data_IF_465002773780
#
_entry.id   IF_465002773780
#
_cell.length_a   1.000
_cell.length_b   1.000
_cell.length_c   1.000
_cell.angle_alpha   90.00
_cell.angle_beta   90.00
_cell.angle_gamma   90.00
#
_symmetry.space_group_name_H-M   'P 1'
#
loop_
_entity.id
_entity.type
_entity.pdbx_description
1 polymer ?
#
# COMPACT_ATOMS: atom_id res chain seq x y z
N UNK A 1 35.23 11.00 17.41
CA UNK A 1 34.00 11.13 16.42
C UNK A 1 34.87 11.06 14.88
N UNK A 2 34.87 9.66 15.18
CA UNK A 2 35.23 9.16 13.15
C UNK A 2 34.36 8.17 12.84
N UNK A 3 34.03 8.16 11.39
CA UNK A 3 33.22 7.43 10.46
C UNK A 3 33.40 6.31 10.55
N UNK A 4 32.87 5.53 10.81
CA UNK A 4 33.16 4.06 10.28
C UNK A 4 32.29 3.75 9.38
N UNK A 5 32.29 4.16 8.41
CA UNK A 5 31.74 3.91 6.56
C UNK A 5 33.28 2.96 6.16
N UNK A 6 32.91 1.34 6.43
CA UNK A 6 33.45 0.81 5.47
C UNK A 6 33.97 1.17 4.07
N UNK A 7 34.62 1.01 3.42
CA UNK A 7 34.96 1.62 2.48
C UNK A 7 33.95 0.73 1.46
N UNK A 8 33.31 1.19 0.67
CA UNK A 8 32.12 0.54 -0.44
C UNK A 8 33.01 0.03 -1.39
N UNK A 9 33.40 -1.17 -1.64
CA UNK A 9 33.86 -2.52 -2.67
C UNK A 9 32.81 -2.32 -4.09
N UNK A 10 32.97 -1.45 -4.86
CA UNK A 10 32.83 -1.10 -6.05
C UNK A 10 33.34 -2.28 -6.70
N UNK A 11 32.77 -3.81 -7.53
CA UNK A 11 33.34 -4.48 -8.04
C UNK A 11 32.72 -4.87 -9.66
N UNK A 12 33.01 -4.10 -10.90
CA UNK A 12 31.99 -4.02 -11.42
C UNK A 12 31.78 -5.48 -12.24
N UNK A 13 33.43 -6.12 -12.03
CA UNK A 13 32.92 -7.69 -12.77
C UNK A 13 31.85 -9.00 -12.35
N UNK A 14 31.99 -8.37 -10.70
CA UNK A 14 31.19 -9.39 -9.90
C UNK A 14 29.40 -8.88 -10.34
N UNK A 15 29.58 -7.06 -10.25
CA UNK A 15 27.95 -7.24 -10.63
C UNK A 15 27.92 -7.57 -11.92
N UNK A 16 28.67 -7.49 -13.08
CA UNK A 16 28.40 -8.31 -14.48
C UNK A 16 28.38 -9.70 -14.37
N UNK A 17 28.94 -10.13 -13.78
CA UNK A 17 28.36 -11.92 -13.45
C UNK A 17 27.37 -11.95 -13.14
N UNK A 18 26.79 -11.89 -12.48
CA UNK A 18 25.40 -11.75 -11.04
C UNK A 18 24.36 -10.92 -11.70
N UNK A 19 24.37 -10.07 -12.97
CA UNK A 19 23.00 -9.72 -13.90
C UNK A 19 22.76 -10.68 -14.96
N UNK A 20 22.06 -11.54 -13.80
CA UNK A 20 20.97 -12.58 -14.70
C UNK A 20 19.81 -12.22 -14.05
N UNK A 21 18.59 -13.01 -14.46
CA UNK A 21 17.72 -13.38 -13.95
C UNK A 21 17.43 -13.99 -12.61
N UNK A 22 17.05 -13.76 -11.54
CA UNK A 22 16.64 -14.38 -10.60
C UNK A 22 15.27 -14.34 -9.97
N UNK A 23 15.31 -14.87 -9.14
CA UNK A 23 13.90 -15.39 -8.65
C UNK A 23 13.63 -13.81 -7.92
N UNK A 24 12.12 -13.64 -7.61
CA UNK A 24 11.51 -12.20 -7.32
C UNK A 24 11.56 -12.56 -5.79
N UNK A 25 12.29 -12.16 -5.33
CA UNK A 25 12.20 -12.66 -3.34
C UNK A 25 11.55 -11.80 -2.93
N UNK A 26 10.00 -11.61 -3.14
CA UNK A 26 9.18 -10.52 -2.67
C UNK A 26 8.55 -10.81 -1.14
N UNK A 27 8.64 -12.55 -0.79
CA UNK A 27 7.92 -13.21 0.20
C UNK A 27 8.60 -14.50 -0.08
N UNK A 28 8.91 -15.46 0.92
CA UNK A 28 8.83 -16.99 1.02
C UNK A 28 7.98 -17.50 1.60
N UNK A 29 7.18 -18.34 0.92
CA UNK A 29 7.48 -19.10 -0.74
C UNK A 29 6.86 -17.67 -1.51
N UNK A 30 7.61 -17.89 -2.89
CA UNK A 30 6.90 -16.75 -3.73
C UNK A 30 5.45 -16.87 -4.04
N UNK A 31 4.94 -16.09 -5.08
CA UNK A 31 3.96 -15.58 -5.22
C UNK A 31 3.58 -16.78 -6.42
N UNK A 32 4.44 -17.23 -7.12
CA UNK A 32 3.94 -18.71 -7.87
C UNK A 32 3.76 -19.69 -7.34
N UNK A 33 3.68 -20.02 -6.12
CA UNK A 33 3.59 -21.01 -5.51
C UNK A 33 2.19 -21.34 -4.74
N UNK A 34 1.23 -19.87 -5.09
CA UNK A 34 -0.02 -20.03 -4.86
C UNK A 34 -0.90 -20.69 -5.57
N UNK A 35 -1.67 -21.78 -5.10
CA UNK A 35 -2.67 -22.38 -5.51
C UNK A 35 -3.99 -22.62 -5.26
N UNK A 36 -4.79 -23.26 -6.09
CA UNK A 36 -6.16 -22.87 -5.98
C UNK A 36 -6.63 -23.82 -4.18
N UNK A 37 -6.13 -24.99 -4.59
CA UNK A 37 -6.14 -25.61 -3.05
C UNK A 37 -6.18 -24.61 -1.98
N UNK A 38 -5.65 -23.45 -1.60
CA UNK A 38 -6.00 -22.84 -0.58
C UNK A 38 -7.13 -21.89 -0.25
N UNK A 39 -8.37 -22.44 -0.09
CA UNK A 39 -9.99 -21.76 -0.31
C UNK A 39 -10.14 -21.44 0.86
N UNK A 40 -11.56 -21.00 0.84
CA UNK A 40 -12.12 -19.87 1.91
C UNK A 40 -12.24 -20.34 3.32
N UNK A 41 -12.35 -22.05 3.04
CA UNK A 41 -12.24 -22.62 4.75
C UNK A 41 -11.14 -22.32 4.91
N UNK A 42 -10.00 -22.77 4.35
CA UNK A 42 -8.91 -22.93 4.97
C UNK A 42 -8.10 -21.55 5.19
N UNK A 43 -8.69 -20.11 4.58
CA UNK A 43 -8.26 -18.96 4.95
C UNK A 43 -9.33 -18.54 6.51
N UNK A 44 -10.43 -18.44 6.57
CA UNK A 44 -11.30 -18.40 7.57
C UNK A 44 -10.32 -19.41 8.97
N UNK A 45 -10.15 -20.72 8.89
CA UNK A 45 -9.47 -21.26 9.83
C UNK A 45 -7.84 -20.89 10.08
N UNK A 46 -7.12 -20.08 8.99
CA UNK A 46 -5.97 -19.32 9.83
C UNK A 46 -6.11 -18.37 10.16
N UNK A 47 -7.04 -17.16 9.76
CA UNK A 47 -7.47 -16.33 10.65
C UNK A 47 -7.55 -16.33 11.84
N UNK A 48 -8.88 -17.35 12.18
CA UNK A 48 -9.10 -17.60 13.69
C UNK A 48 -7.93 -17.96 14.46
N UNK A 49 -6.77 -18.87 13.87
CA UNK A 49 -5.68 -19.56 14.69
C UNK A 49 -4.69 -18.35 14.37
N UNK A 50 -4.68 -17.51 15.08
CA UNK A 50 -3.35 -15.94 15.34
C UNK A 50 -2.67 -16.02 16.70
N UNK A 51 -3.44 -17.20 17.75
CA UNK A 51 -2.20 -17.49 18.52
C UNK A 51 -1.79 -18.54 18.74
N UNK A 52 -1.17 -18.94 17.18
CA UNK A 52 0.19 -19.84 17.14
C UNK A 52 1.14 -19.34 17.77
N UNK A 53 1.75 -20.30 18.90
CA UNK A 53 3.11 -20.17 19.70
C UNK A 53 2.37 -19.17 20.74
N UNK A 54 1.09 -19.43 21.27
CA UNK A 54 0.71 -18.76 22.14
C UNK A 54 1.07 -17.04 22.28
N UNK A 55 1.44 -16.80 21.35
CA UNK A 55 1.35 -15.02 21.23
C UNK A 55 0.56 -14.15 20.32
N UNK A 56 -0.95 -13.16 21.14
CA UNK A 56 -1.31 -12.40 20.51
C UNK A 56 -0.78 -11.60 19.43
N UNK A 57 -0.29 -11.30 18.27
CA UNK A 57 0.27 -10.19 17.80
C UNK A 57 -0.66 -9.27 17.03
N UNK A 58 -0.69 -8.05 17.76
CA UNK A 58 -1.25 -6.71 17.00
C UNK A 58 -1.48 -7.24 15.23
N UNK A 59 -2.30 -6.21 14.36
CA UNK A 59 -2.15 -6.41 13.29
C UNK A 59 -1.75 -5.51 12.05
N UNK A 60 -1.65 -5.38 11.20
CA UNK A 60 -0.97 -4.72 9.85
C UNK A 60 -1.96 -5.10 9.17
N UNK A 61 -2.89 -3.43 8.71
CA UNK A 61 -3.43 -3.61 7.39
C UNK A 61 -2.50 -3.14 6.21
N UNK A 62 -3.30 -4.15 5.27
CA UNK A 62 -2.74 -3.45 3.79
C UNK A 62 -4.23 -3.56 2.72
N UNK A 63 -4.53 -2.05 2.64
CA UNK A 63 -5.49 -1.21 1.73
C UNK A 63 -5.43 -1.00 0.69
N UNK A 64 -5.47 -2.17 -0.64
CA UNK A 64 -5.15 -1.58 -1.72
C UNK A 64 -6.43 -1.22 -2.92
N UNK A 65 -5.92 -0.01 -2.84
CA UNK A 65 -6.80 0.99 -4.37
C UNK A 65 -6.26 1.26 -5.47
N UNK A 66 -7.08 0.30 -6.30
CA UNK A 66 -6.12 -0.16 -7.70
C UNK A 66 -6.21 1.33 -8.59
N UNK A 67 -6.89 2.14 -8.09
CA UNK A 67 -7.51 3.26 -9.16
C UNK A 67 -6.47 4.53 -9.28
N UNK A 68 -6.12 4.73 -10.57
CA UNK A 68 -5.10 5.83 -11.23
C UNK A 68 -5.92 6.87 -12.37
N UNK A 69 -5.78 7.98 -12.17
CA UNK A 69 -6.77 8.86 -13.18
C UNK A 69 -5.53 9.01 -14.26
N UNK A 70 -4.03 8.58 -14.66
CA UNK A 70 -3.52 8.56 -15.49
C UNK A 70 -2.73 7.31 -15.91
N UNK A 71 -2.05 6.90 -16.77
CA UNK A 71 -1.24 5.93 -17.25
C UNK A 71 0.08 6.54 -17.08
N UNK A 72 1.16 5.94 -16.52
CA UNK A 72 2.56 6.31 -16.18
C UNK A 72 3.51 4.64 -17.17
N UNK A 73 3.99 4.51 -17.63
CA UNK A 73 4.21 3.67 -18.78
C UNK A 73 5.25 2.74 -18.69
N UNK A 74 6.00 2.91 -17.44
CA UNK A 74 6.53 1.96 -16.68
C UNK A 74 5.97 1.17 -15.67
N UNK A 75 4.92 1.22 -15.36
CA UNK A 75 4.15 1.36 -13.92
C UNK A 75 3.93 0.11 -14.26
N UNK A 76 4.44 -0.54 -13.53
CA UNK A 76 4.01 -2.64 -13.20
C UNK A 76 3.40 -2.68 -12.19
N UNK A 77 2.55 -2.02 -11.20
CA UNK A 77 1.64 -2.28 -10.46
C UNK A 77 0.00 -2.84 -10.23
N UNK A 78 -0.49 -3.40 -9.81
CA UNK A 78 -1.77 -3.78 -9.77
C UNK A 78 -2.37 -2.35 -9.84
N UNK A 79 -3.00 -2.10 -11.04
CA UNK A 79 -4.06 -0.59 -11.13
C UNK A 79 -5.14 -0.97 -12.31
N UNK A 80 -6.02 0.46 -12.39
CA UNK A 80 -7.47 0.45 -13.21
C UNK A 80 -7.21 1.91 -13.24
N UNK A 81 -6.85 2.34 -14.99
CA UNK A 81 -6.79 3.36 -15.14
C UNK A 81 -7.97 3.88 -15.68
N UNK A 82 -9.02 4.72 -14.85
CA UNK A 82 -10.33 5.38 -15.00
C UNK A 82 -10.44 6.80 -14.46
N UNK A 83 -10.89 7.43 -14.61
CA UNK A 83 -11.77 9.10 -14.26
C UNK A 83 -12.96 8.97 -13.46
N UNK A 84 -13.57 7.66 -13.49
CA UNK A 84 -14.78 7.39 -13.20
C UNK A 84 -14.82 6.96 -11.37
N UNK A 85 -15.10 8.00 -10.61
CA UNK A 85 -15.25 7.88 -9.37
C UNK A 85 -16.39 7.25 -9.22
N UNK A 86 -17.34 6.87 -9.63
CA UNK A 86 -18.46 5.95 -9.69
C UNK A 86 -18.17 4.71 -9.19
N UNK A 87 -16.41 4.40 -9.93
CA UNK A 87 -15.84 2.88 -9.69
C UNK A 87 -15.89 2.43 -8.54
N UNK A 88 -14.42 4.13 -7.64
CA UNK A 88 -14.48 4.24 -6.42
C UNK A 88 -15.57 3.74 -5.29
N UNK A 89 -16.66 4.53 -5.49
CA UNK A 89 -17.50 4.83 -4.87
C UNK A 89 -18.02 3.52 -4.36
N UNK A 90 -18.35 2.42 -5.77
CA UNK A 90 -18.74 0.95 -6.12
C UNK A 90 -17.76 0.12 -5.13
N UNK A 91 -16.34 0.28 -4.91
CA UNK A 91 -15.23 -0.24 -4.69
C UNK A 91 -15.17 -0.09 -3.08
N UNK A 92 -15.47 1.09 -2.99
CA UNK A 92 -15.16 1.08 -1.25
C UNK A 92 -16.49 0.40 -0.39
N UNK A 93 -17.93 0.53 -1.27
CA UNK A 93 -19.26 -0.46 -0.79
C UNK A 93 -18.41 -2.02 -0.57
N UNK A 94 -17.78 -2.45 -1.46
CA UNK A 94 -17.64 -3.85 -1.43
C UNK A 94 -16.00 -4.14 -0.27
N UNK A 95 -15.08 -3.09 -0.45
CA UNK A 95 -14.32 -3.12 0.65
C UNK A 95 -15.05 -2.98 2.07
N UNK A 96 -15.71 -1.85 2.53
CA UNK A 96 -16.93 -2.49 3.32
C UNK A 96 -17.46 -3.84 4.19
N UNK A 97 -17.74 -4.40 2.82
CA UNK A 97 -17.86 -5.99 2.82
C UNK A 97 -17.42 -6.57 3.19
N UNK A 98 -15.91 -6.23 2.71
CA UNK A 98 -14.96 -7.38 3.01
C UNK A 98 -14.07 -7.12 4.31
N UNK A 99 -14.05 -6.21 5.00
CA UNK A 99 -14.14 -5.87 6.58
C UNK A 99 -14.92 -6.06 7.62
N UNK A 100 -16.45 -6.49 6.93
CA UNK A 100 -17.33 -7.17 7.62
C UNK A 100 -16.78 -8.19 8.13
N UNK A 101 -16.96 -9.10 6.83
CA UNK A 101 -15.97 -10.35 6.45
C UNK A 101 -14.88 -11.19 7.21
N UNK A 102 -13.71 -9.64 7.22
CA UNK A 102 -12.56 -9.99 7.77
C UNK A 102 -12.65 -10.39 9.47
N UNK A 103 -13.88 -8.79 9.78
CA UNK A 103 -13.75 -8.95 11.43
C UNK A 103 -14.36 -9.76 11.68
N UNK A 104 -15.28 -10.57 11.40
CA UNK A 104 -16.19 -11.98 11.61
C UNK A 104 -14.94 -12.89 11.70
N UNK A 105 -14.39 -13.27 10.80
CA UNK A 105 -13.70 -13.97 10.86
C UNK A 105 -11.78 -14.54 11.93
N UNK A 106 -11.45 -13.21 12.34
CA UNK A 106 -10.65 -12.54 13.23
C UNK A 106 -10.75 -13.21 14.73
N UNK A 107 -10.07 -14.35 14.91
CA UNK A 107 -9.98 -13.96 16.14
C UNK A 107 -9.23 -13.20 17.47
N UNK A 108 -9.59 -13.02 18.76
CA UNK A 108 -8.48 -11.84 19.55
C UNK A 108 -8.89 -10.56 19.25
N UNK A 109 -7.78 -9.72 19.41
CA UNK A 109 -7.55 -8.42 19.72
C UNK A 109 -7.49 -8.09 18.14
N UNK A 110 -8.62 -7.03 17.75
CA UNK A 110 -8.32 -5.92 16.49
C UNK A 110 -7.74 -5.00 16.71
N UNK A 111 -6.76 -4.91 17.38
CA UNK A 111 -5.35 -3.82 17.35
C UNK A 111 -4.71 -3.73 16.83
N UNK A 112 -4.59 -2.79 15.80
CA UNK A 112 -3.54 -2.57 14.51
C UNK A 112 -3.09 -1.61 14.82
N UNK A 113 -1.34 -1.86 15.10
CA UNK A 113 0.45 -1.31 14.77
C UNK A 113 0.22 -0.61 13.53
N UNK A 114 -0.47 -1.04 12.50
CA UNK A 114 0.42 -0.37 11.32
C UNK A 114 -1.01 -0.12 10.05
N UNK A 115 -0.97 0.53 9.47
CA UNK A 115 -2.23 0.79 8.43
C UNK A 115 -1.38 0.98 7.60
N UNK A 116 -1.46 1.13 6.13
CA UNK A 116 -1.28 1.15 4.43
C UNK A 116 -1.87 1.39 3.66
N UNK A 117 -2.32 2.20 2.97
CA UNK A 117 -3.03 2.44 1.79
C UNK A 117 -2.05 2.62 0.84
N UNK A 118 -1.86 1.56 -0.17
CA UNK A 118 -1.21 1.94 -1.54
C UNK A 118 -2.11 1.10 -2.46
N UNK A 119 -1.33 0.62 -4.13
CA UNK A 119 -1.50 0.22 -4.94
C UNK A 119 -1.40 0.75 -6.17
N UNK A 120 -2.67 1.76 -6.74
CA UNK A 120 -2.63 2.66 -7.70
C UNK A 120 -2.49 3.94 -7.20
N UNK A 121 -3.65 4.96 -6.85
CA UNK A 121 -3.28 5.94 -6.51
C UNK A 121 -4.03 6.36 -5.49
N UNK A 122 -3.59 5.56 -4.21
CA UNK A 122 -4.76 6.10 -2.91
C UNK A 122 -5.35 7.34 -2.25
N UNK A 123 -4.61 8.30 -3.21
CA UNK A 123 -5.26 10.37 -3.14
C UNK A 123 -5.78 9.77 -4.47
N UNK A 124 -6.52 8.68 -5.41
CA UNK A 124 -8.05 9.19 -6.10
C UNK A 124 -8.89 9.15 -5.89
N UNK A 125 -9.14 8.82 -4.21
CA UNK A 125 -10.31 8.56 -3.44
C UNK A 125 -10.31 10.47 -3.32
N UNK A 126 -12.19 10.53 -3.49
CA UNK A 126 -12.37 11.60 -2.97
C UNK A 126 -12.45 11.77 -0.94
N UNK A 127 -12.10 13.28 -0.65
CA UNK A 127 -12.25 13.40 0.49
C UNK A 127 -13.41 13.00 1.24
N UNK A 128 -14.56 12.81 0.72
CA UNK A 128 -15.43 12.18 1.49
C UNK A 128 -15.24 10.30 1.16
N UNK A 129 -14.37 9.94 0.26
CA UNK A 129 -14.28 8.25 0.06
C UNK A 129 -13.59 8.34 1.13
N UNK A 130 -12.47 8.79 1.46
CA UNK A 130 -11.20 8.53 2.03
C UNK A 130 -11.52 8.80 3.31
N UNK A 131 -12.95 9.33 3.99
CA UNK A 131 -13.58 9.45 5.16
C UNK A 131 -14.26 8.12 5.44
N UNK A 132 -14.68 7.84 4.66
CA UNK A 132 -15.56 6.90 4.49
C UNK A 132 -14.73 5.36 4.77
N UNK A 133 -13.94 5.75 3.88
CA UNK A 133 -12.93 4.16 4.10
C UNK A 133 -12.46 3.93 5.42
N UNK A 134 -12.30 4.88 6.49
CA UNK A 134 -11.39 5.25 7.56
C UNK A 134 -12.13 5.04 8.74
N UNK A 135 -13.68 5.70 8.39
CA UNK A 135 -14.37 5.20 9.20
C UNK A 135 -15.47 3.62 9.26
N UNK A 136 -15.03 3.15 7.58
CA UNK A 136 -15.36 1.60 7.90
C UNK A 136 -14.22 0.60 8.86
N UNK A 137 -13.05 1.28 8.46
CA UNK A 137 -11.93 0.55 8.93
C UNK A 137 -12.02 0.70 10.66
N UNK A 138 -12.17 1.57 11.32
CA UNK A 138 -12.05 2.61 12.81
C UNK A 138 -13.80 1.57 13.11
N UNK A 139 -14.50 1.15 12.04
CA UNK A 139 -15.85 0.33 13.07
C UNK A 139 -15.08 -1.09 13.50
N UNK A 140 -14.34 -1.52 12.51
CA UNK A 140 -13.84 -3.06 13.07
C UNK A 140 -12.50 -3.30 13.65
N UNK A 141 -11.58 -2.12 13.34
CA UNK A 141 -10.36 -2.47 13.77
C UNK A 141 -9.39 -0.83 14.60
N UNK A 142 -9.23 -1.57 16.12
CA UNK A 142 -8.20 -0.14 16.77
C UNK A 142 -7.22 0.00 16.44
N UNK A 143 -7.20 1.10 15.89
CA UNK A 143 -5.67 1.96 15.71
C UNK A 143 -5.14 2.27 16.68
N UNK A 144 -3.69 1.77 17.05
CA UNK A 144 -2.89 1.99 18.36
C UNK A 144 -2.37 3.51 17.91
N UNK A 145 -2.36 4.63 19.38
CA UNK A 145 -1.93 5.70 19.00
C UNK A 145 -0.31 5.94 18.62
N UNK A 146 0.79 4.26 18.85
CA UNK A 146 2.07 4.31 18.20
C UNK A 146 2.04 3.76 17.16
N UNK A 147 0.93 3.78 16.26
CA UNK A 147 1.04 2.67 15.13
C UNK A 147 1.45 3.40 14.06
N UNK A 148 1.82 2.92 13.17
CA UNK A 148 2.01 3.36 11.62
C UNK A 148 1.20 3.65 11.09
N UNK A 149 0.70 4.75 10.58
CA UNK A 149 -0.48 4.93 9.61
C UNK A 149 -0.17 5.41 8.22
N UNK A 150 0.35 4.82 7.13
CA UNK A 150 0.33 5.38 6.11
C UNK A 150 0.18 5.20 4.86
N UNK A 151 0.42 6.05 3.75
CA UNK A 151 -0.28 6.25 2.75
C UNK A 151 0.33 6.69 1.75
N UNK A 152 0.26 6.00 -0.12
CA UNK A 152 0.82 6.18 -0.96
C UNK A 152 0.23 7.68 -1.32
N UNK A 153 1.40 8.70 -2.21
CA UNK A 153 0.34 9.62 -2.93
C UNK A 153 1.11 10.01 -4.06
N UNK A 154 0.20 10.36 -5.35
CA UNK A 154 0.68 10.99 -6.53
C UNK A 154 0.52 12.32 -6.23
N UNK A 155 1.96 13.58 -6.30
CA UNK A 155 1.87 14.91 -6.15
C UNK A 155 0.64 15.70 -7.02
N UNK A 156 0.62 15.22 -8.29
CA UNK A 156 0.05 15.77 -9.16
C UNK A 156 -1.84 15.53 -8.42
N UNK A 157 -1.91 15.25 -7.73
CA UNK A 157 -3.62 15.58 -7.23
C UNK A 157 -3.50 15.56 -5.54
N UNK A 158 -2.86 15.57 -5.48
CA UNK A 158 -2.88 16.32 -3.46
C UNK A 158 -2.46 17.86 -3.22
N UNK A 159 -3.38 18.38 -2.57
CA UNK A 159 -2.52 20.14 -2.34
C UNK A 159 -2.89 19.67 -0.94
N UNK A 160 -2.52 21.38 -0.36
CA UNK A 160 -2.68 21.60 1.31
C UNK A 160 -4.06 21.00 1.94
N UNK A 161 -4.75 21.26 1.26
CA UNK A 161 -6.15 20.78 2.47
C UNK A 161 -6.11 19.35 2.22
N UNK A 162 -5.90 18.42 1.39
CA UNK A 162 -5.49 16.96 1.10
C UNK A 162 -4.79 16.50 1.97
N UNK A 163 -3.72 17.21 2.23
CA UNK A 163 -2.44 16.57 2.96
C UNK A 163 -3.46 17.24 4.82
N UNK A 164 -3.74 18.09 5.16
CA UNK A 164 -4.36 18.49 5.80
C UNK A 164 -5.60 17.44 6.67
N UNK A 165 -6.68 16.95 5.50
CA UNK A 165 -7.38 15.65 5.86
C UNK A 165 -6.96 14.44 6.27
N UNK A 166 -5.44 14.32 5.36
CA UNK A 166 -4.81 12.69 5.67
C UNK A 166 -4.46 13.07 7.31
N UNK A 167 -4.26 14.00 7.89
CA UNK A 167 -3.37 13.95 9.45
C UNK A 167 -4.91 14.13 10.34
N UNK A 168 -6.19 14.70 9.64
CA UNK A 168 -6.98 14.74 10.23
C UNK A 168 -7.57 13.13 10.16
N UNK A 169 -7.30 12.58 9.30
CA UNK A 169 -8.10 10.85 9.33
C UNK A 169 -6.88 9.84 10.41
N UNK A 170 -5.60 10.33 10.87
CA UNK A 170 -4.62 9.62 11.70
C UNK A 170 -3.40 9.67 10.58
N UNK A 171 -3.34 9.47 9.45
CA UNK A 171 -2.30 9.05 8.77
C UNK A 171 -0.87 9.71 8.58
N UNK A 172 -0.22 9.74 9.34
CA UNK A 172 1.47 10.18 10.37
C UNK A 172 2.89 9.48 9.12
N UNK A 173 2.18 9.25 8.53
CA UNK A 173 3.53 8.60 7.16
C UNK A 173 3.17 8.98 6.01
N UNK A 174 3.39 9.39 4.67
CA UNK A 174 3.49 9.13 3.46
C UNK A 174 4.92 8.97 2.15
N UNK A 175 4.42 8.01 1.31
CA UNK A 175 5.01 7.96 0.18
C UNK A 175 4.98 8.78 -1.07
N UNK A 176 5.66 9.62 -1.17
CA UNK A 176 5.24 10.67 -2.84
C UNK A 176 5.66 9.80 -3.85
N UNK A 177 5.16 9.93 -4.87
CA UNK A 177 5.97 9.19 -6.33
C UNK A 177 6.46 10.39 -7.13
N UNK A 178 7.72 10.58 -6.96
CA UNK A 178 8.43 11.63 -7.34
C UNK A 178 8.80 10.93 -8.99
N UNK A 179 9.67 9.84 -8.75
CA UNK A 179 10.54 9.20 -9.84
C UNK A 179 11.42 10.01 -10.74
N UNK A 180 11.33 11.23 -11.48
CA UNK A 180 12.38 11.59 -11.85
C UNK A 180 11.70 13.41 -12.54
N UNK A 181 13.26 14.03 -12.04
CA UNK A 181 12.69 15.93 -12.62
C UNK A 181 13.12 16.29 -13.35
N UNK A 182 13.68 15.00 -14.31
CA UNK A 182 13.93 15.73 -15.84
C UNK A 182 12.84 15.65 -16.47
N UNK A 183 12.73 16.68 -17.69
CA UNK A 183 11.57 16.73 -18.15
C UNK A 183 11.45 15.69 -19.66
N UNK A 184 12.60 15.74 -20.13
CA UNK A 184 12.55 14.70 -21.06
C UNK A 184 12.23 13.24 -20.84
N UNK A 185 12.57 12.53 -19.43
CA UNK A 185 12.22 11.60 -18.84
C UNK A 185 10.88 11.45 -18.65
N UNK A 186 10.18 12.07 -18.38
CA UNK A 186 8.88 12.59 -17.30
C UNK A 186 7.96 12.49 -18.76
N UNK A 187 8.03 13.11 -20.05
CA UNK A 187 7.38 13.66 -21.55
C UNK A 187 7.41 11.36 -21.57
N UNK A 188 8.90 11.19 -21.98
CA UNK A 188 8.82 9.68 -21.94
C UNK A 188 8.34 8.63 -21.24
N UNK A 189 8.02 9.01 -20.05
CA UNK A 189 7.30 7.88 -19.47
C UNK A 189 6.23 8.54 -19.02
N UNK A 190 5.22 9.49 -19.87
CA UNK A 190 3.60 9.83 -19.52
C UNK A 190 3.74 10.39 -17.99
N UNK A 191 4.30 10.60 -17.32
CA UNK A 191 4.35 11.61 -15.87
C UNK A 191 5.14 12.75 -16.02
N UNK A 192 4.32 13.78 -16.07
CA UNK A 192 4.73 15.46 -16.36
C UNK A 192 4.27 16.14 -14.98
N UNK A 193 4.88 16.09 -14.35
CA UNK A 193 5.10 16.72 -12.39
C UNK A 193 6.05 18.14 -12.73
N UNK A 194 5.48 19.32 -12.16
CA UNK A 194 6.55 20.11 -12.20
C UNK A 194 7.59 20.21 -10.33
N UNK A 195 8.60 21.05 -10.37
CA UNK A 195 9.08 20.66 -9.33
C UNK A 195 8.06 21.34 -7.99
N UNK A 196 7.29 22.60 -8.65
CA UNK A 196 6.69 23.53 -7.23
C UNK A 196 5.26 22.00 -6.76
N UNK A 197 5.14 21.48 -7.46
CA UNK A 197 4.15 20.27 -7.13
C UNK A 197 4.55 18.98 -6.35
#
# INVERSE_FOLDING_TARGET
MLSNFQELIFDPQLIRRFDVNGPRYTSYPTADRFVEAFDAEAYRSWLGRRTIGGIGRALSLYVHIPFCNTICYYCGCNKIITKDHGRSAKYIKYLGRELDMQAAALDGSHDVVQLHWGGGTPTFLLDDEMRRLMELINKHFRLLPNGEDSIEVDPRKVNRDTVRLLAELGFNRMSVGVQDFEPAVQVAVNRVQSLDE
#
